data_IF_302146728726
#
_entry.id   IF_302146728726
#
_cell.length_a   1.000
_cell.length_b   1.000
_cell.length_c   1.000
_cell.angle_alpha   90.00
_cell.angle_beta   90.00
_cell.angle_gamma   90.00
#
_symmetry.space_group_name_H-M   'P 1'
#
loop_
_entity.id
_entity.type
_entity.pdbx_description
1 polymer ?
#
# COMPACT_ATOMS: atom_id res chain seq x y z
N UNK A 1 2.37 5.41 -2.05
CA UNK A 1 3.07 4.15 -2.36
C UNK A 1 3.79 3.30 -3.65
N UNK A 2 3.44 3.62 -4.67
CA UNK A 2 3.71 3.15 -6.26
C UNK A 2 5.40 4.09 -6.26
N UNK A 3 4.99 5.46 -6.08
CA UNK A 3 6.23 6.44 -6.12
C UNK A 3 7.28 5.66 -5.34
N UNK A 4 6.95 5.64 -3.64
CA UNK A 4 8.16 5.03 -2.89
C UNK A 4 8.72 4.08 -2.99
N UNK A 5 7.46 2.78 -3.87
CA UNK A 5 8.17 1.29 -4.31
C UNK A 5 9.53 1.89 -4.87
N UNK A 6 9.19 2.71 -6.40
CA UNK A 6 9.72 2.89 -7.34
C UNK A 6 11.33 3.38 -6.61
N UNK A 7 11.47 4.51 -6.29
CA UNK A 7 12.58 5.09 -4.74
C UNK A 7 13.16 4.34 -4.61
N UNK A 8 12.07 3.17 -3.60
CA UNK A 8 13.77 2.13 -2.77
C UNK A 8 13.98 0.87 -3.85
N UNK A 9 13.38 0.66 -5.32
CA UNK A 9 13.85 -0.46 -5.88
C UNK A 9 15.38 0.23 -6.59
N UNK A 10 15.42 1.67 -6.71
CA UNK A 10 16.64 2.50 -6.95
C UNK A 10 17.51 2.61 -6.42
N UNK A 11 17.52 2.87 -4.92
CA UNK A 11 18.26 2.45 -4.12
C UNK A 11 19.01 1.44 -3.85
N UNK A 12 18.00 -0.20 -4.10
CA UNK A 12 18.33 -1.37 -4.14
C UNK A 12 19.72 -1.34 -5.23
N UNK A 13 19.19 -0.98 -6.32
CA UNK A 13 19.87 -0.47 -7.76
C UNK A 13 20.74 -0.17 -7.89
N UNK A 14 21.92 1.11 -6.97
CA UNK A 14 22.33 2.22 -7.00
C UNK A 14 23.37 1.18 -8.25
N UNK A 15 24.28 2.54 -8.48
CA UNK A 15 25.42 1.57 -9.26
C UNK A 15 26.66 1.80 -8.72
N UNK A 16 26.66 2.51 -7.30
CA UNK A 16 27.60 2.31 -6.36
C UNK A 16 27.30 1.62 -4.94
N UNK A 17 27.96 0.35 -5.04
CA UNK A 17 27.76 -0.40 -4.46
C UNK A 17 27.22 -0.23 -2.42
N UNK A 18 28.43 0.81 -2.66
CA UNK A 18 28.22 1.12 -1.06
C UNK A 18 26.73 1.97 -0.52
N UNK A 19 26.65 2.58 -1.35
CA UNK A 19 25.04 3.31 -1.67
C UNK A 19 24.03 2.39 -1.72
N UNK A 20 23.74 1.36 -2.11
CA UNK A 20 23.02 0.26 -1.82
C UNK A 20 22.31 0.13 -0.29
N UNK A 21 20.82 -0.03 -0.45
CA UNK A 21 20.24 -0.21 0.66
C UNK A 21 20.37 -1.73 1.22
N UNK A 22 21.14 -2.08 2.55
CA UNK A 22 21.37 -3.24 3.07
C UNK A 22 20.29 -4.17 2.80
N UNK A 23 19.29 -5.34 2.79
CA UNK A 23 18.70 -6.48 2.87
C UNK A 23 17.65 -5.71 4.12
N UNK A 24 18.07 -5.55 5.14
CA UNK A 24 17.48 -5.14 6.53
C UNK A 24 16.60 -3.75 6.53
N UNK A 25 17.38 -2.77 5.77
CA UNK A 25 16.91 -1.59 5.04
C UNK A 25 15.86 -1.37 4.46
N UNK A 26 15.94 -2.47 3.32
CA UNK A 26 14.85 -2.75 2.61
C UNK A 26 13.88 -3.27 2.82
N UNK A 27 13.65 -4.42 3.89
CA UNK A 27 12.75 -4.97 4.56
C UNK A 27 11.78 -3.91 5.07
N UNK A 28 12.68 -3.06 6.20
CA UNK A 28 11.91 -2.24 6.75
C UNK A 28 11.15 -1.15 5.44
N UNK A 29 11.54 -1.17 5.11
CA UNK A 29 11.24 -0.13 3.77
C UNK A 29 9.81 -0.38 3.06
N UNK A 30 9.86 -1.59 3.02
CA UNK A 30 9.26 -2.62 2.24
C UNK A 30 8.14 -2.83 3.32
N UNK A 31 7.96 -3.31 4.45
CA UNK A 31 6.66 -3.50 5.09
C UNK A 31 6.19 -1.77 5.41
N UNK A 32 6.50 -0.86 5.73
CA UNK A 32 5.95 0.38 6.18
C UNK A 32 5.35 0.48 4.79
N UNK A 33 5.74 0.32 3.59
CA UNK A 33 4.36 0.68 1.97
C UNK A 33 3.54 -0.64 1.84
N UNK A 34 3.76 -1.85 2.19
CA UNK A 34 2.74 -2.82 2.11
C UNK A 34 1.49 -2.09 3.32
N UNK A 35 1.39 -1.16 4.50
CA UNK A 35 0.95 -0.70 5.07
C UNK A 35 0.08 0.51 4.44
N UNK A 36 1.06 0.91 3.74
CA UNK A 36 0.12 2.33 3.16
C UNK A 36 -0.42 1.83 2.13
N UNK A 37 0.03 0.63 0.88
CA UNK A 37 -1.03 0.04 -0.10
C UNK A 37 -2.10 -0.19 0.53
N UNK A 38 -2.24 -0.71 1.95
CA UNK A 38 -3.75 -1.81 2.37
C UNK A 38 -4.68 -0.69 2.35
N UNK A 39 -4.00 1.12 3.31
CA UNK A 39 -4.52 2.12 3.44
C UNK A 39 -5.08 2.59 2.48
N UNK A 40 -4.41 2.50 1.29
CA UNK A 40 -5.18 3.48 0.13
C UNK A 40 -5.58 2.18 -0.82
N UNK A 41 -5.81 1.10 -0.75
CA UNK A 41 -7.38 0.55 -1.27
C UNK A 41 -8.58 1.03 -1.37
N UNK A 42 -8.55 1.24 -2.07
CA UNK A 42 -10.43 2.01 -1.88
C UNK A 42 -11.58 0.90 -1.46
N UNK A 43 -11.92 1.47 -0.16
CA UNK A 43 -13.18 0.26 0.18
C UNK A 43 -13.80 0.25 -0.63
N UNK A 44 -14.03 -0.56 -1.63
CA UNK A 44 -15.48 -0.02 -2.26
C UNK A 44 -16.68 -0.15 -1.68
N UNK A 45 -17.79 0.90 -1.50
CA UNK A 45 -18.85 0.92 -0.65
C UNK A 45 -19.80 0.03 -1.18
N UNK A 46 -19.62 -1.02 -0.59
CA UNK A 46 -20.78 -1.73 -0.59
C UNK A 46 -22.06 -1.15 0.14
N UNK A 47 -22.93 -0.48 -1.26
CA UNK A 47 -24.19 0.13 -0.63
C UNK A 47 -24.99 -1.41 -0.68
N UNK A 48 -25.88 -1.75 0.37
CA UNK A 48 -26.48 -3.03 0.44
C UNK A 48 -28.26 -2.37 0.56
N UNK A 49 -28.38 -2.33 -0.46
CA UNK A 49 -29.95 -2.14 -0.86
C UNK A 49 -31.22 -3.20 -0.67
N UNK A 50 -31.09 -3.64 1.23
CA UNK A 50 -32.44 -4.43 1.31
C UNK A 50 -32.03 -3.96 2.98
N UNK A 51 -33.16 -3.10 3.12
CA UNK A 51 -33.73 -3.45 4.70
C UNK A 51 -34.69 -2.02 5.00
N UNK A 52 -35.77 -1.33 3.88
CA UNK A 52 -36.50 -0.29 4.52
C UNK A 52 -38.09 -1.02 3.40
N UNK A 53 -38.32 -2.54 4.36
CA UNK A 53 -39.21 -3.04 4.00
C UNK A 53 -40.62 -2.27 5.34
N UNK A 54 -40.32 -0.57 5.09
CA UNK A 54 -41.31 -0.35 6.27
C UNK A 54 -42.84 -0.32 5.38
N UNK A 55 -43.24 -0.86 6.13
CA UNK A 55 -45.34 -0.90 6.35
C UNK A 55 -45.50 0.32 4.93
N UNK A 56 -46.89 0.04 4.46
CA UNK A 56 -47.39 0.58 3.46
C UNK A 56 -48.68 -0.13 4.19
N UNK A 57 -49.59 0.70 5.03
CA UNK A 57 -51.05 0.58 5.08
C UNK A 57 -51.63 -0.99 5.03
#
# INVERSE_FOLDING_TARGET
>A
AVRSLKETMEDCWDQDAEARLTAQCAEERMAELLLIWERNKPVSPTINPMSTALQNE
#
